data_IF_421170327710
#
_entry.id   IF_421170327710
#
_cell.length_a   1.000
_cell.length_b   1.000
_cell.length_c   1.000
_cell.angle_alpha   90.00
_cell.angle_beta   90.00
_cell.angle_gamma   90.00
#
_symmetry.space_group_name_H-M   'P 1'
#
loop_
_entity.id
_entity.type
_entity.pdbx_description
1 polymer ?
#
# COMPACT_ATOMS: atom_id res chain seq x y z
N UNK A 1 4.19 -16.95 -21.55
CA UNK A 1 5.65 -16.31 -22.55
C UNK A 1 5.62 -15.21 -21.22
N UNK A 2 7.06 -15.02 -20.98
CA UNK A 2 7.50 -13.90 -20.17
C UNK A 2 7.98 -13.36 -21.44
N UNK A 3 8.50 -11.63 -20.79
CA UNK A 3 9.64 -11.18 -21.85
C UNK A 3 10.09 -10.30 -20.85
N UNK A 4 11.27 -9.85 -21.33
CA UNK A 4 12.22 -8.69 -20.50
C UNK A 4 12.19 -7.41 -21.46
N UNK A 5 12.53 -6.29 -20.22
CA UNK A 5 12.24 -4.73 -20.94
C UNK A 5 13.30 -3.82 -20.31
N UNK A 6 13.51 -3.29 -20.46
CA UNK A 6 14.15 -2.34 -20.11
C UNK A 6 13.76 -0.80 -19.79
N UNK A 7 13.81 -0.49 -18.70
CA UNK A 7 13.10 0.81 -18.19
C UNK A 7 13.95 2.14 -18.09
N UNK A 8 13.07 3.12 -18.60
CA UNK A 8 13.78 4.07 -19.22
C UNK A 8 14.85 5.09 -18.33
N UNK A 9 14.06 5.59 -17.02
CA UNK A 9 14.43 6.24 -16.10
C UNK A 9 15.86 5.75 -15.23
N UNK A 10 15.98 4.31 -14.86
CA UNK A 10 16.92 3.92 -14.06
C UNK A 10 18.17 3.02 -15.19
N UNK A 11 17.38 2.08 -16.15
CA UNK A 11 18.44 1.47 -17.24
C UNK A 11 18.55 0.33 -16.56
N UNK A 12 17.72 -0.14 -15.67
CA UNK A 12 17.76 -1.60 -14.93
C UNK A 12 16.46 -2.47 -16.34
N UNK A 13 16.50 -4.09 -16.12
CA UNK A 13 15.56 -4.87 -17.12
C UNK A 13 14.59 -5.15 -15.96
N UNK A 14 13.74 -5.36 -16.09
CA UNK A 14 12.66 -5.90 -15.37
C UNK A 14 11.36 -6.65 -16.47
N UNK A 15 11.36 -7.98 -15.82
CA UNK A 15 10.43 -9.09 -15.90
C UNK A 15 8.82 -8.87 -16.26
N UNK A 16 8.45 -9.66 -17.11
CA UNK A 16 6.95 -9.76 -16.85
C UNK A 16 6.34 -10.90 -17.71
N UNK A 17 5.14 -11.53 -16.67
CA UNK A 17 4.98 -12.58 -17.45
C UNK A 17 3.80 -12.33 -17.09
N UNK A 18 2.49 -13.62 -17.84
CA UNK A 18 1.03 -13.74 -17.27
C UNK A 18 1.37 -15.19 -16.21
N UNK A 19 0.94 -15.81 -15.21
CA UNK A 19 0.62 -16.46 -14.11
C UNK A 19 -0.82 -17.14 -14.32
N UNK A 20 -1.08 -18.06 -14.16
CA UNK A 20 -2.40 -18.75 -13.88
C UNK A 20 -3.03 -18.09 -12.77
N UNK A 21 -4.64 -17.77 -12.86
CA UNK A 21 -4.98 -17.29 -11.66
C UNK A 21 -6.12 -18.38 -11.40
N UNK A 22 -6.05 -18.53 -9.60
CA UNK A 22 -7.29 -19.65 -9.34
C UNK A 22 -8.77 -19.12 -9.43
N UNK A 23 -8.83 -17.86 -9.26
CA UNK A 23 -10.03 -17.78 -9.21
C UNK A 23 -11.22 -17.57 -10.87
N UNK A 24 -9.68 -17.51 -11.82
CA UNK A 24 -10.66 -17.10 -13.13
C UNK A 24 -10.53 -18.33 -13.86
N UNK A 25 -9.73 -19.52 -13.47
CA UNK A 25 -8.68 -20.62 -14.21
C UNK A 25 -8.36 -19.99 -15.47
N UNK A 26 -7.63 -19.01 -15.64
CA UNK A 26 -6.81 -18.71 -16.96
C UNK A 26 -5.02 -18.10 -16.70
N UNK A 27 -4.84 -17.95 -17.40
CA UNK A 27 -3.59 -17.15 -17.75
C UNK A 27 -3.62 -15.44 -17.28
N UNK A 28 -4.46 -14.92 -16.56
CA UNK A 28 -4.64 -13.44 -16.92
C UNK A 28 -4.38 -12.44 -15.97
N UNK A 29 -3.66 -13.57 -14.84
CA UNK A 29 -2.70 -12.67 -13.64
C UNK A 29 -1.28 -11.76 -13.98
N UNK A 30 -1.83 -10.79 -14.31
CA UNK A 30 -0.17 -10.50 -14.95
C UNK A 30 0.49 -10.14 -13.78
N UNK A 31 2.43 -10.40 -14.22
CA UNK A 31 3.01 -10.35 -12.44
C UNK A 31 4.23 -9.66 -13.25
N UNK A 32 5.08 -8.80 -12.43
CA UNK A 32 6.35 -8.02 -12.74
C UNK A 32 7.32 -8.05 -11.86
N UNK A 33 8.47 -8.34 -12.29
CA UNK A 33 9.91 -7.88 -11.27
C UNK A 33 10.60 -7.22 -11.85
N UNK A 34 11.72 -6.88 -10.78
CA UNK A 34 12.76 -5.82 -11.35
C UNK A 34 13.90 -7.25 -11.00
N UNK A 35 14.53 -7.47 -12.58
CA UNK A 35 15.97 -8.14 -12.59
C UNK A 35 17.03 -7.58 -11.83
N UNK A 36 16.92 -6.79 -11.23
CA UNK A 36 18.40 -6.29 -10.41
C UNK A 36 19.93 -5.69 -11.60
N UNK A 37 19.25 -6.13 -12.95
CA UNK A 37 20.84 -5.53 -13.85
C UNK A 37 20.45 -4.79 -14.49
N UNK A 38 21.64 -4.47 -15.48
CA UNK A 38 21.55 -3.32 -16.57
C UNK A 38 22.29 -4.32 -17.73
N UNK A 39 22.64 -5.67 -17.52
CA UNK A 39 22.84 -6.31 -18.63
C UNK A 39 22.25 -7.17 -19.23
N UNK A 40 21.93 -7.37 -20.01
CA UNK A 40 21.03 -8.41 -21.32
C UNK A 40 21.63 -10.02 -20.93
N UNK A 41 22.78 -10.62 -20.84
CA UNK A 41 22.98 -11.51 -20.99
C UNK A 41 22.37 -12.16 -18.89
N UNK A 42 22.84 -11.26 -18.08
CA UNK A 42 22.69 -11.24 -16.89
C UNK A 42 20.59 -11.34 -17.07
N UNK A 43 20.22 -10.44 -17.43
CA UNK A 43 18.49 -10.62 -17.47
C UNK A 43 17.70 -11.60 -17.99
N UNK A 44 18.49 -12.31 -19.11
CA UNK A 44 17.90 -13.17 -19.82
C UNK A 44 17.90 -14.68 -19.27
N UNK A 45 19.33 -14.76 -18.15
CA UNK A 45 19.68 -15.95 -16.88
C UNK A 45 18.21 -15.59 -15.92
N UNK A 46 18.55 -14.71 -15.14
CA UNK A 46 17.10 -14.28 -13.90
C UNK A 46 15.57 -14.65 -14.72
N UNK A 47 15.23 -14.22 -16.37
CA UNK A 47 14.38 -14.45 -16.81
C UNK A 47 13.77 -15.96 -17.21
N UNK A 48 15.17 -16.09 -17.23
CA UNK A 48 14.93 -18.23 -17.52
C UNK A 48 14.30 -18.88 -15.90
N UNK A 49 15.44 -18.39 -15.23
CA UNK A 49 14.85 -18.81 -13.77
C UNK A 49 13.70 -18.50 -13.44
N UNK A 50 13.34 -17.31 -13.46
CA UNK A 50 11.83 -16.99 -13.26
C UNK A 50 10.93 -17.96 -14.15
N UNK A 51 10.82 -18.20 -15.02
CA UNK A 51 10.00 -19.07 -16.10
C UNK A 51 9.97 -20.52 -15.49
N UNK A 52 11.24 -21.26 -14.83
CA UNK A 52 11.32 -22.28 -14.62
C UNK A 52 10.48 -22.25 -13.13
N UNK A 53 10.52 -21.10 -12.17
CA UNK A 53 9.70 -21.28 -10.88
C UNK A 53 8.82 -20.88 -11.24
N UNK A 54 7.85 -19.82 -12.21
CA UNK A 54 5.97 -20.12 -12.47
C UNK A 54 5.73 -21.62 -12.46
N UNK A 55 6.64 -22.45 -14.20
CA UNK A 55 6.03 -23.58 -14.62
C UNK A 55 6.21 -24.96 -13.22
N UNK A 56 6.93 -24.93 -12.45
CA UNK A 56 7.54 -25.50 -11.55
C UNK A 56 5.57 -25.04 -10.42
N UNK A 57 5.52 -23.64 -10.34
CA UNK A 57 4.34 -23.56 -9.73
C UNK A 57 3.42 -23.73 -9.80
N UNK A 58 3.09 -23.66 -11.46
CA UNK A 58 1.78 -24.33 -12.12
C UNK A 58 1.75 -25.96 -11.86
N UNK A 59 3.09 -26.57 -12.08
CA UNK A 59 2.35 -28.30 -11.81
C UNK A 59 2.50 -28.10 -10.56
N UNK A 60 2.80 -27.59 -9.25
CA UNK A 60 2.71 -28.04 -8.47
C UNK A 60 0.79 -27.80 -7.93
N UNK A 61 0.36 -26.60 -8.10
CA UNK A 61 -0.59 -26.13 -8.03
C UNK A 61 -1.92 -27.33 -9.03
N UNK A 62 -1.52 -27.66 -10.45
CA UNK A 62 -2.00 -28.78 -11.31
C UNK A 62 -2.11 -29.95 -9.91
N UNK A 63 -0.83 -30.54 -9.48
CA UNK A 63 -0.98 -31.72 -8.84
C UNK A 63 -1.83 -31.45 -7.58
N UNK A 64 -2.04 -30.57 -6.71
CA UNK A 64 -2.49 -30.15 -5.86
C UNK A 64 -4.23 -30.57 -5.96
N UNK A 65 -4.60 -30.96 -6.89
CA UNK A 65 -5.85 -31.22 -7.14
C UNK A 65 -6.61 -32.62 -6.75
N UNK A 66 -5.33 -33.44 -6.71
CA UNK A 66 -5.63 -34.81 -6.28
C UNK A 66 -4.97 -35.26 -5.18
N UNK A 67 -5.18 -34.58 -3.90
CA UNK A 67 -5.18 -35.14 -2.31
C UNK A 67 -6.18 -34.86 -1.57
N UNK A 68 -7.23 -35.90 -0.98
CA UNK A 68 -8.41 -35.91 -0.48
C UNK A 68 -7.79 -35.89 1.17
N UNK A 69 -8.07 -34.68 2.67
CA UNK A 69 -7.73 -34.51 3.76
C UNK A 69 -6.55 -35.62 3.98
N UNK A 70 -5.56 -34.83 4.37
CA UNK A 70 -4.84 -34.48 5.56
C UNK A 70 -4.97 -32.98 6.31
N UNK A 71 -6.04 -33.01 7.01
CA UNK A 71 -6.32 -31.49 7.57
C UNK A 71 -5.21 -31.63 8.87
N UNK A 72 -5.01 -30.30 9.07
CA UNK A 72 -3.66 -29.92 10.41
C UNK A 72 -4.02 -30.48 11.78
N UNK A 73 -4.04 -31.48 11.64
CA UNK A 73 -3.78 -32.29 13.41
C UNK A 73 -2.64 -31.73 14.06
N UNK A 74 -2.53 -31.06 15.10
CA UNK A 74 -1.60 -30.90 15.78
C UNK A 74 -1.04 -32.03 16.92
N UNK A 75 -0.06 -32.23 16.68
CA UNK A 75 0.40 -33.41 17.23
C UNK A 75 0.11 -33.45 18.89
N UNK A 76 -0.24 -32.65 19.36
CA UNK A 76 -0.69 -32.54 20.62
C UNK A 76 -2.16 -33.25 20.64
N UNK A 77 -3.01 -32.62 19.89
CA UNK A 77 -4.60 -33.37 19.46
C UNK A 77 -4.74 -35.05 19.73
N UNK A 78 -3.66 -35.93 18.79
CA UNK A 78 -3.10 -37.28 18.62
C UNK A 78 -3.09 -37.56 20.28
N UNK A 79 -2.79 -37.17 20.77
CA UNK A 79 -2.19 -37.37 21.91
C UNK A 79 -3.35 -37.30 22.81
N UNK A 80 -3.88 -36.32 23.04
CA UNK A 80 -5.11 -36.24 23.74
C UNK A 80 -5.59 -37.60 23.17
N UNK A 81 -6.46 -37.57 22.16
CA UNK A 81 -7.35 -39.06 21.31
C UNK A 81 -6.52 -40.00 21.66
N UNK A 82 -5.20 -40.16 21.98
CA UNK A 82 -5.03 -41.94 22.38
C UNK A 82 -5.22 -42.04 23.65
N UNK A 83 -4.90 -40.81 24.60
CA UNK A 83 -5.11 -41.23 25.92
C UNK A 83 -6.44 -40.89 26.23
N UNK A 84 -7.53 -40.40 25.58
CA UNK A 84 -8.46 -40.81 25.62
C UNK A 84 -9.50 -42.01 25.97
N UNK A 85 -9.01 -42.67 24.55
CA UNK A 85 -9.42 -44.00 24.21
C UNK A 85 -8.76 -44.89 24.75
N UNK A 86 -7.51 -45.00 25.45
CA UNK A 86 -7.06 -45.57 26.90
C UNK A 86 -7.32 -45.76 27.84
N UNK A 87 -7.91 -44.28 28.52
CA UNK A 87 -8.51 -44.18 29.56
C UNK A 87 -9.98 -44.98 29.73
N UNK A 88 -10.52 -44.45 28.55
CA UNK A 88 -12.58 -44.66 27.99
C UNK A 88 -12.09 -46.56 27.99
N UNK A 89 -11.11 -47.26 27.40
CA UNK A 89 -11.08 -48.88 27.24
C UNK A 89 -10.60 -49.21 28.73
N UNK A 90 -10.03 -48.69 29.72
CA UNK A 90 -9.74 -49.27 30.89
C UNK A 90 -10.81 -48.68 31.90
N UNK A 91 -11.67 -47.43 31.70
CA UNK A 91 -12.96 -46.76 32.30
C UNK A 91 -14.02 -48.34 31.98
N UNK A 92 -14.00 -48.92 31.21
CA UNK A 92 -15.22 -49.54 30.55
C UNK A 92 -14.90 -50.95 30.59
N UNK A 93 -13.79 -51.39 30.58
CA UNK A 93 -13.24 -52.64 31.23
C UNK A 93 -13.66 -52.81 32.96
N UNK A 94 -13.31 -51.88 33.67
CA UNK A 94 -13.35 -51.54 35.11
C UNK A 94 -15.04 -51.97 35.60
N UNK A 95 -15.82 -51.09 34.25
CA UNK A 95 -17.09 -51.09 34.59
C UNK A 95 -18.10 -52.89 34.05
N UNK A 96 -17.89 -52.92 33.27
CA UNK A 96 -17.91 -54.03 32.12
C UNK A 96 -17.95 -55.64 33.39
N UNK A 97 -17.13 -55.39 34.07
CA UNK A 97 -16.97 -56.39 34.93
C UNK A 97 -17.57 -56.55 36.22
N UNK A 98 -18.39 -55.67 36.32
CA UNK A 98 -19.84 -55.71 36.85
C UNK A 98 -20.86 -55.70 36.23
N UNK A 99 -20.81 -55.45 34.72
CA UNK A 99 -22.65 -55.25 34.62
C UNK A 99 -22.84 -56.22 33.89
N UNK A 100 -22.53 -57.26 34.63
CA UNK A 100 -22.88 -59.06 33.71
C UNK A 100 -24.62 -59.12 34.47
N UNK A 101 -24.84 -58.56 35.42
CA UNK A 101 -25.99 -58.75 35.86
C UNK A 101 -27.11 -57.27 35.73
N UNK A 102 -28.22 -57.56 35.07
CA UNK A 102 -29.02 -56.85 34.09
C UNK A 102 -28.90 -55.95 33.44
N UNK A 103 -29.55 -56.08 31.96
CA UNK A 103 -30.45 -55.34 31.47
C UNK A 103 -31.40 -55.86 30.85
N UNK A 104 -32.69 -55.98 31.14
CA UNK A 104 -34.27 -56.39 30.94
C UNK A 104 -35.44 -55.88 31.26
N UNK A 105 -36.15 -55.30 30.27
CA UNK A 105 -36.99 -53.74 30.19
C UNK A 105 -36.30 -52.75 30.61
N UNK A 106 -36.66 -51.69 29.62
CA UNK A 106 -38.13 -51.52 28.83
C UNK A 106 -37.23 -50.35 27.44
N UNK A 107 -38.12 -51.25 26.64
CA UNK A 107 -38.47 -50.38 25.15
C UNK A 107 -39.89 -49.49 25.54
N UNK A 108 -40.34 -48.70 24.46
CA UNK A 108 -41.31 -48.26 24.44
C UNK A 108 -41.91 -47.34 25.24
N UNK A 109 -42.32 -45.30 25.27
CA UNK A 109 -43.04 -44.78 25.39
C UNK A 109 -42.53 -43.05 24.66
N UNK A 110 -42.65 -43.40 23.33
CA UNK A 110 -43.43 -41.55 23.15
C UNK A 110 -44.39 -41.50 22.13
N UNK A 111 -45.43 -40.75 22.93
CA UNK A 111 -46.78 -40.25 22.10
C UNK A 111 -47.19 -38.82 22.60
N UNK A 112 -46.87 -38.42 21.45
CA UNK A 112 -47.65 -37.07 21.28
C UNK A 112 -48.37 -36.50 22.57
N UNK A 113 -48.14 -34.98 22.53
CA UNK A 113 -49.49 -34.35 22.63
C UNK A 113 -48.68 -32.98 22.22
N UNK A 114 -49.75 -32.15 21.70
CA UNK A 114 -49.96 -30.26 21.02
C UNK A 114 -51.22 -29.98 21.41
N UNK A 115 -51.16 -29.02 22.01
CA UNK A 115 -51.88 -28.22 22.45
C UNK A 115 -51.15 -26.66 22.31
N UNK A 116 -51.97 -25.65 21.19
CA UNK A 116 -52.21 -24.28 21.09
C UNK A 116 -53.03 -23.12 21.83
N UNK A 117 -52.80 -22.30 21.96
CA UNK A 117 -53.74 -21.32 21.98
C UNK A 117 -53.38 -19.54 22.06
N UNK A 118 -53.71 -18.37 21.81
CA UNK A 118 -53.39 -17.28 21.34
C UNK A 118 -53.65 -16.15 22.66
N UNK A 119 -52.67 -15.30 23.07
CA UNK A 119 -53.21 -13.86 23.35
C UNK A 119 -52.02 -13.20 22.95
N UNK A 120 -52.00 -11.51 22.66
CA UNK A 120 -52.93 -10.64 21.88
C UNK A 120 -52.44 -9.11 21.89
N UNK A 121 -53.04 -8.32 20.57
CA UNK A 121 -52.81 -7.26 20.76
C UNK A 121 -51.30 -6.32 20.31
N UNK A 122 -51.66 -5.34 19.47
CA UNK A 122 -50.77 -4.36 17.97
C UNK A 122 -50.80 -3.30 18.90
N UNK A 123 -50.77 -1.95 18.55
CA UNK A 123 -49.36 -1.42 17.03
C UNK A 123 -48.44 -0.32 17.87
N UNK A 124 -48.01 0.12 16.57
CA UNK A 124 -47.86 0.96 15.58
C UNK A 124 -46.44 1.60 15.15
N UNK A 125 -45.69 2.06 14.38
CA UNK A 125 -45.96 2.44 13.08
C UNK A 125 -45.67 4.34 13.08
N UNK A 126 -45.28 4.71 12.47
CA UNK A 126 -44.73 5.24 11.68
C UNK A 126 -43.31 6.13 11.68
N UNK A 127 -42.43 5.90 10.49
CA UNK A 127 -41.33 6.24 9.75
C UNK A 127 -42.08 8.38 9.25
N UNK A 128 -40.69 8.74 8.63
CA UNK A 128 -39.80 9.55 8.69
C UNK A 128 -39.66 10.83 8.16
N UNK A 129 -38.35 11.73 7.80
CA UNK A 129 -38.64 12.68 6.80
C UNK A 129 -37.70 14.04 7.14
N UNK A 130 -36.31 14.03 6.35
CA UNK A 130 -35.27 14.76 6.15
C UNK A 130 -35.51 16.81 6.28
N UNK A 131 -34.33 16.99 5.87
CA UNK A 131 -33.90 18.31 5.32
C UNK A 131 -33.71 19.78 6.15
N UNK A 132 -32.15 20.31 6.14
CA UNK A 132 -31.60 21.59 5.16
C UNK A 132 -31.68 22.55 6.10
N UNK A 133 -30.50 23.58 5.40
CA UNK A 133 -29.99 24.82 5.32
C UNK A 133 -29.39 25.45 6.65
N UNK A 134 -28.76 26.34 6.57
CA UNK A 134 -27.52 26.73 5.48
C UNK A 134 -26.52 28.19 5.85
N UNK A 135 -25.32 28.16 5.72
CA UNK A 135 -23.98 29.18 5.61
C UNK A 135 -24.25 29.57 6.71
N UNK A 136 -23.08 30.59 7.35
CA UNK A 136 -22.35 31.40 6.52
C UNK A 136 -20.80 31.70 6.92
N UNK A 137 -19.81 32.55 6.10
CA UNK A 137 -18.75 32.46 6.15
C UNK A 137 -17.56 33.58 7.29
N UNK A 138 -16.56 33.57 8.23
CA UNK A 138 -15.85 34.37 8.11
C UNK A 138 -14.34 34.11 7.41
N UNK A 139 -13.36 34.78 7.00
CA UNK A 139 -12.57 35.28 6.79
C UNK A 139 -11.33 35.10 8.24
N UNK A 140 -9.56 35.03 8.41
CA UNK A 140 -8.70 36.08 8.70
C UNK A 140 -7.42 35.53 8.17
N UNK A 141 -6.98 37.05 8.14
CA UNK A 141 -5.33 36.82 7.55
C UNK A 141 -4.30 37.13 8.63
N UNK A 142 -3.28 36.15 8.57
CA UNK A 142 -2.21 36.57 9.38
C UNK A 142 -0.92 36.80 8.62
N UNK A 143 -0.15 37.86 8.19
CA UNK A 143 1.40 38.12 7.87
C UNK A 143 1.91 38.13 8.54
N UNK A 144 2.82 37.24 8.68
CA UNK A 144 3.98 37.98 9.09
C UNK A 144 5.73 37.43 8.23
N UNK A 145 6.12 38.27 7.51
CA UNK A 145 7.35 38.77 6.94
C UNK A 145 8.14 39.15 7.99
N UNK A 146 9.79 38.27 7.82
CA UNK A 146 10.85 39.49 8.33
C UNK A 146 12.07 39.18 7.38
N UNK A 147 12.55 40.76 6.96
CA UNK A 147 13.33 40.68 6.39
C UNK A 147 14.91 40.59 7.21
N UNK A 148 15.94 39.89 6.78
CA UNK A 148 17.08 40.20 6.92
C UNK A 148 17.75 39.53 5.95
N UNK A 149 19.09 41.10 5.45
CA UNK A 149 19.65 40.92 4.01
C UNK A 149 21.27 39.97 4.47
N UNK A 150 21.38 39.64 3.07
CA UNK A 150 22.54 38.01 3.02
C UNK A 150 24.17 38.72 3.61
N UNK A 151 24.46 37.72 4.48
CA UNK A 151 26.01 37.78 4.28
C UNK A 151 26.64 37.40 3.31
N UNK A 152 27.72 37.75 2.88
CA UNK A 152 28.53 36.56 1.81
C UNK A 152 29.33 35.89 2.40
N UNK A 153 30.07 34.81 2.40
CA UNK A 153 31.29 33.98 2.68
C UNK A 153 31.47 32.80 2.36
N UNK A 154 32.17 32.44 1.32
CA UNK A 154 32.71 31.16 1.17
C UNK A 154 33.80 30.41 2.21
N UNK A 155 33.64 29.44 2.87
CA UNK A 155 34.21 28.94 2.98
C UNK A 155 33.57 27.12 3.41
N UNK A 156 34.78 26.51 3.09
CA UNK A 156 34.54 24.73 2.91
C UNK A 156 34.72 23.94 4.23
N UNK A 157 33.84 24.60 4.94
CA UNK A 157 33.55 23.59 6.44
C UNK A 157 32.26 22.65 5.55
N UNK A 158 32.21 21.64 6.57
CA UNK A 158 30.89 21.16 6.21
C UNK A 158 29.92 21.50 7.34
N UNK A 159 28.96 22.56 6.43
CA UNK A 159 27.91 23.04 6.87
C UNK A 159 26.98 22.77 7.50
N UNK A 160 26.23 22.53 8.45
CA UNK A 160 24.82 21.18 8.57
C UNK A 160 23.93 21.79 8.28
N UNK A 161 23.33 20.57 7.44
CA UNK A 161 22.08 21.75 6.28
C UNK A 161 21.10 22.07 7.09
N UNK A 162 21.48 23.68 6.55
CA UNK A 162 19.71 24.10 7.30
C UNK A 162 18.51 24.26 6.11
N UNK A 163 17.81 24.01 7.00
CA UNK A 163 16.23 24.04 6.28
C UNK A 163 15.95 25.59 5.34
N UNK A 164 16.50 25.67 4.05
CA UNK A 164 16.07 27.17 3.58
C UNK A 164 14.61 27.37 3.77
N UNK A 165 14.75 29.37 2.95
CA UNK A 165 13.38 29.94 3.41
C UNK A 165 12.79 29.49 2.20
N UNK A 166 11.36 28.97 2.58
CA UNK A 166 10.18 28.46 1.63
C UNK A 166 9.31 28.72 1.60
N UNK A 167 8.25 28.95 0.10
CA UNK A 167 6.86 28.98 0.36
C UNK A 167 6.31 28.14 -0.27
N UNK A 168 4.89 27.74 0.11
CA UNK A 168 4.10 26.58 -0.47
C UNK A 168 3.25 27.18 -1.40
N UNK A 169 3.90 27.00 -2.54
CA UNK A 169 2.59 27.63 -3.62
C UNK A 169 1.04 27.02 -3.68
N UNK A 170 1.34 25.53 -3.95
CA UNK A 170 -0.06 24.54 -3.98
C UNK A 170 0.26 23.21 -3.21
N UNK A 171 -0.58 23.13 -2.83
CA UNK A 171 -1.21 21.50 -2.44
C UNK A 171 -1.81 20.69 -3.13
N UNK A 172 -1.89 19.60 -3.74
CA UNK A 172 -3.29 18.90 -4.15
C UNK A 172 -3.19 17.40 -3.83
N UNK A 173 -4.15 17.33 -3.16
CA UNK A 173 -4.85 15.77 -3.02
C UNK A 173 -5.34 14.55 -4.23
N UNK A 174 -4.24 13.94 -4.73
CA UNK A 174 -4.35 13.23 -6.08
C UNK A 174 -5.24 12.22 -5.54
N UNK A 175 -5.48 11.57 -4.92
CA UNK A 175 -6.24 10.03 -4.44
C UNK A 175 -7.15 10.41 -3.14
N UNK A 176 -8.31 10.26 -2.68
CA UNK A 176 -8.64 9.88 -1.37
C UNK A 176 -7.89 8.54 -0.97
N UNK A 177 -8.53 7.64 -1.61
CA UNK A 177 -8.31 6.16 -1.54
C UNK A 177 -7.06 5.76 -1.08
N UNK A 178 -6.20 5.76 -1.90
CA UNK A 178 -4.59 6.05 -1.53
C UNK A 178 -3.90 6.94 -0.78
N UNK A 179 -4.44 8.07 -0.25
CA UNK A 179 -4.29 9.34 0.01
C UNK A 179 -2.76 10.21 -0.40
N UNK A 180 -2.94 10.17 -1.59
CA UNK A 180 -1.43 10.21 -2.17
C UNK A 180 -1.87 12.58 -2.32
N UNK A 181 -0.59 12.85 -1.96
CA UNK A 181 -0.45 14.14 -2.29
C UNK A 181 0.45 14.78 -2.87
N UNK A 182 0.55 16.07 -3.34
CA UNK A 182 1.70 16.14 -4.35
C UNK A 182 1.91 17.85 -3.47
N UNK A 183 3.02 18.41 -3.28
CA UNK A 183 3.00 19.66 -2.76
C UNK A 183 4.14 20.07 -3.93
N UNK A 184 3.69 21.65 -4.33
CA UNK A 184 4.34 22.87 -4.88
C UNK A 184 5.11 23.69 -4.08
N UNK A 185 6.27 23.43 -4.55
CA UNK A 185 7.39 24.79 -3.58
C UNK A 185 8.37 25.71 -3.91
N UNK A 186 8.16 27.12 -3.48
CA UNK A 186 9.48 27.58 -4.11
C UNK A 186 10.55 28.17 -3.18
N UNK A 187 11.91 28.29 -3.54
CA UNK A 187 12.83 28.08 -2.63
C UNK A 187 14.24 28.97 -2.95
N UNK A 188 15.20 29.16 -2.49
CA UNK A 188 15.94 29.94 -3.63
C UNK A 188 16.80 28.79 -4.07
N UNK A 189 17.02 29.35 -5.41
CA UNK A 189 18.09 28.61 -6.38
C UNK A 189 19.47 28.30 -6.09
N UNK A 190 20.43 29.41 -5.10
CA UNK A 190 21.60 28.59 -4.69
C UNK A 190 21.35 27.47 -3.69
N UNK A 191 20.14 27.15 -2.99
CA UNK A 191 19.91 25.95 -2.03
C UNK A 191 20.78 24.75 -2.36
N UNK A 192 21.88 24.31 -1.58
CA UNK A 192 22.17 22.99 -1.49
C UNK A 192 21.43 21.78 -1.43
N UNK A 193 21.63 20.65 -2.49
CA UNK A 193 20.63 19.49 -2.33
C UNK A 193 20.55 18.81 -0.84
N UNK A 194 21.57 18.76 -0.05
CA UNK A 194 21.50 18.31 1.18
C UNK A 194 20.09 18.97 2.18
N UNK A 195 20.30 20.44 1.85
CA UNK A 195 19.11 21.35 2.58
C UNK A 195 17.66 21.46 1.54
N UNK A 196 17.75 21.21 0.16
CA UNK A 196 16.55 20.78 -0.24
C UNK A 196 16.12 19.20 0.68
N UNK A 197 16.94 18.04 0.51
CA UNK A 197 16.09 16.75 1.40
C UNK A 197 16.06 17.39 2.51
N UNK A 198 16.25 18.18 3.29
CA UNK A 198 15.94 18.26 4.76
C UNK A 198 14.34 19.09 4.42
N UNK A 199 14.71 20.05 3.71
CA UNK A 199 13.14 20.33 3.75
C UNK A 199 11.98 19.69 2.84
N UNK A 200 12.93 18.75 2.39
CA UNK A 200 10.94 17.77 2.08
C UNK A 200 10.84 16.42 2.42
N UNK A 201 11.96 16.47 3.58
CA UNK A 201 11.92 15.19 4.86
C UNK A 201 11.04 16.12 6.06
N UNK A 202 10.99 17.19 6.20
CA UNK A 202 10.40 18.00 7.39
C UNK A 202 8.79 18.32 6.75
N UNK A 203 8.63 18.64 5.62
CA UNK A 203 7.71 18.67 4.77
C UNK A 203 6.53 17.26 4.52
N UNK A 204 7.44 16.12 4.55
CA UNK A 204 6.71 14.85 4.75
C UNK A 204 6.27 14.24 6.09
N UNK A 205 6.72 15.33 6.91
CA UNK A 205 6.06 15.02 8.36
C UNK A 205 4.87 16.11 8.65
N UNK A 206 5.16 17.37 8.19
CA UNK A 206 4.56 17.90 8.15
C UNK A 206 3.04 17.75 7.48
N UNK A 207 3.07 17.09 6.45
CA UNK A 207 1.87 16.59 5.29
C UNK A 207 1.69 15.13 5.67
N UNK A 208 1.59 14.62 6.88
CA UNK A 208 1.69 12.88 7.36
C UNK A 208 0.46 12.32 6.95
N UNK A 209 -0.57 13.24 6.43
CA UNK A 209 -1.93 12.59 5.67
C UNK A 209 -1.59 12.01 4.70
N UNK A 210 -0.82 12.33 4.26
CA UNK A 210 -0.26 11.30 2.81
C UNK A 210 0.24 10.17 3.01
N UNK A 211 -0.28 9.41 2.80
CA UNK A 211 0.44 8.21 2.69
C UNK A 211 1.74 8.19 0.98
N UNK A 212 1.53 8.57 0.61
CA UNK A 212 2.34 8.59 -0.27
C UNK A 212 2.49 10.14 -1.26
N UNK A 213 3.50 11.18 -0.98
CA UNK A 213 3.43 12.38 -1.08
C UNK A 213 3.98 12.35 -2.11
N UNK A 214 4.68 13.40 -3.38
CA UNK A 214 5.39 14.19 -4.05
C UNK A 214 5.71 15.74 -4.03
N UNK A 215 6.77 15.77 -3.78
CA UNK A 215 7.31 16.77 -3.31
C UNK A 215 7.94 17.64 -4.65
N UNK A 216 7.29 19.05 -5.47
CA UNK A 216 8.19 19.51 -5.83
C UNK A 216 9.01 20.71 -5.95
N UNK A 217 10.30 20.78 -6.01
CA UNK A 217 10.86 22.51 -5.48
C UNK A 217 11.72 23.49 -6.92
N UNK A 218 10.91 24.37 -6.52
CA UNK A 218 11.26 25.30 -7.72
C UNK A 218 11.74 26.41 -7.24
N UNK A 219 12.71 27.13 -8.56
CA UNK A 219 13.11 28.49 -8.52
C UNK A 219 12.18 29.39 -7.31
N UNK A 220 12.23 30.30 -6.57
CA UNK A 220 11.66 31.72 -6.02
C UNK A 220 11.49 32.56 -7.18
N UNK A 221 11.82 32.49 -8.53
CA UNK A 221 11.52 33.59 -9.23
C UNK A 221 10.08 33.62 -10.27
N UNK A 222 10.19 34.13 -10.87
CA UNK A 222 8.55 34.20 -11.52
C UNK A 222 8.64 32.89 -12.38
N UNK A 223 9.42 32.23 -13.30
CA UNK A 223 9.10 31.07 -13.83
C UNK A 223 8.80 30.10 -12.82
N UNK A 224 9.39 29.67 -11.78
CA UNK A 224 9.37 28.82 -10.94
C UNK A 224 7.82 28.65 -10.16
N UNK A 225 7.47 30.35 -9.87
CA UNK A 225 6.13 30.29 -9.25
C UNK A 225 5.10 29.82 -10.15
N UNK A 226 5.13 30.49 -11.30
CA UNK A 226 4.02 30.07 -12.79
C UNK A 226 3.97 28.72 -13.02
N UNK A 227 5.40 27.83 -12.56
CA UNK A 227 5.13 26.39 -12.66
C UNK A 227 4.53 25.68 -11.35
N UNK A 228 4.63 26.21 -10.54
CA UNK A 228 4.44 25.79 -8.77
C UNK A 228 2.92 26.07 -8.72
N UNK A 229 2.11 26.80 -9.20
CA UNK A 229 1.07 27.30 -9.55
C UNK A 229 0.28 26.66 -10.50
N UNK A 230 1.31 26.02 -11.73
CA UNK A 230 0.27 25.36 -12.55
C UNK A 230 0.21 26.23 -13.86
N UNK A 231 0.82 27.52 -13.78
CA UNK A 231 0.61 28.37 -14.94
C UNK A 231 1.30 28.18 -16.20
N UNK A 232 1.37 26.66 -16.52
CA UNK A 232 2.36 26.74 -17.69
C UNK A 232 2.22 27.03 -19.06
N UNK A 233 1.37 27.35 -19.75
CA UNK A 233 0.92 28.44 -20.75
C UNK A 233 1.92 29.22 -21.20
N UNK A 234 2.62 30.09 -20.31
CA UNK A 234 3.76 31.04 -20.49
C UNK A 234 4.93 30.19 -20.52
N UNK A 235 4.99 29.40 -19.82
CA UNK A 235 6.69 28.61 -19.75
C UNK A 235 7.04 27.73 -20.70
N UNK A 236 8.22 27.89 -21.29
CA UNK A 236 8.92 26.96 -22.13
C UNK A 236 9.11 25.75 -21.77
N UNK A 237 9.86 24.89 -22.53
CA UNK A 237 9.92 23.26 -21.53
C UNK A 237 11.39 23.17 -20.81
N UNK A 238 12.65 24.50 -21.87
CA UNK A 238 13.49 24.86 -20.96
C UNK A 238 13.81 25.65 -19.91
N UNK A 239 12.70 26.66 -19.48
CA UNK A 239 12.79 27.29 -18.49
C UNK A 239 12.61 26.31 -17.50
N UNK A 240 11.27 25.09 -18.00
CA UNK A 240 10.97 24.32 -16.74
C UNK A 240 12.22 23.57 -16.38
N UNK A 241 13.19 23.09 -17.15
CA UNK A 241 14.20 22.46 -17.11
C UNK A 241 15.26 22.87 -16.01
N UNK A 242 14.70 24.78 -16.00
CA UNK A 242 15.65 25.16 -15.45
C UNK A 242 15.53 25.80 -14.02
N UNK A 243 14.36 26.09 -13.92
CA UNK A 243 13.29 26.62 -12.89
C UNK A 243 13.02 25.15 -12.02
N UNK A 244 12.62 24.15 -12.00
CA UNK A 244 12.51 23.22 -11.72
C UNK A 244 13.77 22.29 -10.38
N UNK A 245 14.32 22.18 -9.96
CA UNK A 245 15.13 22.20 -9.26
C UNK A 245 15.44 21.25 -8.40
N UNK A 246 14.82 20.26 -8.18
CA UNK A 246 14.52 19.01 -7.22
C UNK A 246 12.74 18.36 -7.36
N UNK A 247 12.88 16.88 -7.43
CA UNK A 247 11.78 15.97 -7.51
C UNK A 247 11.70 15.24 -5.58
N UNK A 248 11.15 15.31 -4.78
CA UNK A 248 11.30 14.16 -3.83
C UNK A 248 9.84 12.95 -4.11
N UNK A 249 9.72 12.12 -3.62
CA UNK A 249 8.81 11.06 -3.71
C UNK A 249 9.51 10.38 -2.04
N UNK A 250 7.80 10.42 -0.75
CA UNK A 250 8.18 9.47 -0.01
C UNK A 250 6.75 8.54 -0.32
N UNK A 251 6.69 7.07 0.34
CA UNK A 251 5.87 6.23 0.01
C UNK A 251 6.33 5.39 1.61
N UNK A 252 5.34 5.44 2.61
CA UNK A 252 5.41 4.66 3.84
C UNK A 252 6.19 2.94 3.09
N UNK A 253 6.34 2.73 2.11
CA UNK A 253 6.34 0.83 1.76
C UNK A 253 7.65 1.08 1.06
N UNK A 254 7.74 1.98 0.02
CA UNK A 254 8.80 2.24 -0.51
C UNK A 254 10.69 3.43 0.18
N UNK A 255 9.90 3.81 1.30
CA UNK A 255 10.82 4.78 1.46
C UNK A 255 10.70 6.29 0.61
N UNK A 256 12.07 6.55 1.12
CA UNK A 256 12.33 8.07 0.61
C UNK A 256 13.12 7.97 -0.91
N UNK A 257 12.67 8.88 -2.13
CA UNK A 257 13.87 8.70 -3.12
C UNK A 257 13.43 10.85 -3.05
N UNK A 258 14.93 10.89 -3.44
CA UNK A 258 14.98 12.35 -4.20
C UNK A 258 15.89 12.45 -5.28
N UNK A 259 15.62 13.24 -6.22
CA UNK A 259 15.80 13.80 -7.27
C UNK A 259 16.36 14.89 -7.68
N UNK A 260 17.43 15.15 -8.16
CA UNK A 260 18.18 16.85 -8.21
C UNK A 260 18.22 17.21 -10.06
N UNK A 261 17.68 16.40 -10.61
CA UNK A 261 17.47 16.54 -11.90
C UNK A 261 16.37 15.98 -12.61
N UNK A 262 15.34 16.59 -12.39
CA UNK A 262 13.73 15.79 -12.53
C UNK A 262 13.55 16.26 -13.69
N UNK A 263 14.34 16.77 -15.19
CA UNK A 263 14.24 17.17 -15.89
C UNK A 263 13.66 15.72 -17.27
N UNK A 264 14.22 14.75 -16.70
CA UNK A 264 14.16 13.83 -17.84
C UNK A 264 12.01 13.16 -17.11
N UNK A 265 11.13 13.95 -16.53
CA UNK A 265 9.82 13.42 -16.34
C UNK A 265 9.52 14.41 -17.27
N UNK A 266 9.95 15.78 -17.89
CA UNK A 266 9.05 16.60 -18.94
C UNK A 266 9.36 16.05 -20.33
N UNK A 267 9.46 14.86 -20.45
CA UNK A 267 9.82 14.19 -21.77
C UNK A 267 10.50 14.58 -22.92
N UNK A 268 10.70 13.94 -24.14
CA UNK A 268 11.33 14.31 -24.97
C UNK A 268 10.74 14.88 -26.44
N UNK A 269 10.23 15.94 -26.30
CA UNK A 269 9.41 16.70 -27.68
C UNK A 269 10.70 16.88 -28.24
N UNK A 270 10.95 16.00 -29.48
CA UNK A 270 12.32 16.07 -30.68
C UNK A 270 10.80 17.16 -31.64
#
# INVERSE_FOLDING_TARGET
>A
MSSIYRKGRDGYYYYQTYVYNTESQKKDKKVFHSLGTKDLAEAQTKQHELDLQYEKQKNNNNLSSSSPFTNLINTQTIIVIFFTIIVTTMLNLYFFSNSIKRDVVSALNIEKIEIETEAKIKPELIEPIKTLTKTKNKNEEINQTQEIKPFHGKNNERTIPLIPEYKIERVEKLSSSFAQGKVYVTIDINTSNESQRLLCENLTERYSEFSNIMICLYANGQVGKNIANGINETVTIQEQKQFWLAMYTYNKVEGAYFDDNPTGYLGYNN
#
